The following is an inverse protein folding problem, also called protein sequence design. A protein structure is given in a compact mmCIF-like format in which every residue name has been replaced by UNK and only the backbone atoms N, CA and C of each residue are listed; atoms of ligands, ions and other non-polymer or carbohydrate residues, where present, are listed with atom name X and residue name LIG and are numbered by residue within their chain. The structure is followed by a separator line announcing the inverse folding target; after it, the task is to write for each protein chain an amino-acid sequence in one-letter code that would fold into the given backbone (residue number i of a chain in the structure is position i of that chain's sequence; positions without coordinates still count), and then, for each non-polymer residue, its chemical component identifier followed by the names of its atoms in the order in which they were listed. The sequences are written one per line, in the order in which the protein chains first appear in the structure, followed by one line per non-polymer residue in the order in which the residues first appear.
data_IF_174565874897
#
_entry.id   IF_174565874897
#
_cell.length_a   1.000
_cell.length_b   1.000
_cell.length_c   1.000
_cell.angle_alpha   90.00
_cell.angle_beta   90.00
_cell.angle_gamma   90.00
#
_symmetry.space_group_name_H-M   'P 1'
#
loop_
_entity.id
_entity.type
_entity.pdbx_description
1 polymer ?
#
# COMPACT_ATOMS: atom_id res chain seq x y z
N UNK A 1 4.51 -29.15 1.78
CA UNK A 1 5.55 -28.75 2.10
C UNK A 1 5.38 -27.08 3.04
N UNK A 2 5.81 -27.28 3.73
CA UNK A 2 5.55 -26.12 4.83
C UNK A 2 5.71 -24.62 4.11
N UNK A 3 4.74 -23.44 4.38
CA UNK A 3 5.40 -22.46 3.74
C UNK A 3 6.46 -21.64 4.98
N UNK A 4 7.74 -21.21 4.90
CA UNK A 4 8.71 -20.69 5.60
C UNK A 4 8.19 -19.20 6.10
N UNK A 5 7.28 -19.28 7.17
CA UNK A 5 6.46 -18.14 7.58
C UNK A 5 7.70 -16.84 8.34
N UNK A 6 8.73 -16.94 8.39
CA UNK A 6 9.05 -16.59 9.16
C UNK A 6 10.18 -15.06 8.10
N UNK A 7 9.61 -14.66 6.87
CA UNK A 7 10.06 -13.95 6.24
C UNK A 7 8.75 -12.75 5.90
N UNK A 8 7.60 -12.41 6.93
CA UNK A 8 7.25 -11.49 6.45
C UNK A 8 7.51 -10.76 8.24
N UNK A 9 8.56 -9.82 8.45
CA UNK A 9 8.71 -9.16 9.27
C UNK A 9 9.54 -7.81 8.51
N UNK A 10 8.51 -6.92 7.82
CA UNK A 10 8.71 -5.52 8.15
C UNK A 10 7.84 -5.07 7.26
N UNK A 11 6.40 -5.18 8.14
CA UNK A 11 5.06 -3.97 7.52
C UNK A 11 4.69 -3.51 9.03
N UNK A 12 5.75 -3.05 10.14
CA UNK A 12 5.23 -2.33 10.34
C UNK A 12 5.59 -0.72 10.48
N UNK A 13 4.23 0.57 10.55
CA UNK A 13 4.27 1.91 10.68
C UNK A 13 4.18 2.00 9.91
N UNK A 14 2.83 2.75 8.76
CA UNK A 14 2.18 4.04 8.81
C UNK A 14 0.92 3.91 7.78
N UNK A 15 0.05 3.32 8.83
CA UNK A 15 -1.76 3.05 8.32
C UNK A 15 -2.08 4.05 9.11
N UNK A 16 -1.79 4.80 9.83
CA UNK A 16 -2.19 5.65 11.16
C UNK A 16 -0.92 6.91 11.15
N UNK A 17 -1.63 7.75 10.14
CA UNK A 17 -0.86 9.30 10.20
C UNK A 17 -1.26 9.91 11.20
N UNK A 18 -0.70 10.02 12.55
CA UNK A 18 -1.06 10.57 14.00
C UNK A 18 -0.99 12.30 14.09
N UNK A 19 -1.32 12.65 12.69
CA UNK A 19 -2.03 13.99 12.28
C UNK A 19 -3.66 13.78 12.91
N UNK A 20 -4.34 13.29 12.89
CA UNK A 20 -5.65 13.41 13.49
C UNK A 20 -5.90 13.80 14.81
N UNK A 21 -5.44 13.74 15.86
CA UNK A 21 -5.20 14.37 17.10
C UNK A 21 -4.29 15.87 17.17
N UNK A 22 -4.44 15.98 16.41
CA UNK A 22 -4.56 18.10 16.13
C UNK A 22 -5.90 18.81 16.54
N UNK A 23 -5.82 18.45 17.51
CA UNK A 23 -7.25 19.19 18.42
C UNK A 23 -7.32 18.89 20.10
N UNK A 24 -6.49 18.43 20.94
CA UNK A 24 -6.56 17.73 22.35
C UNK A 24 -6.98 19.59 22.86
N UNK A 25 -7.86 20.22 23.05
CA UNK A 25 -8.40 21.40 23.57
C UNK A 25 -8.64 20.97 25.19
N UNK A 26 -7.74 21.33 26.05
CA UNK A 26 -8.02 21.69 27.33
C UNK A 26 -9.18 21.59 28.04
N UNK A 27 -10.02 21.30 28.23
CA UNK A 27 -11.41 22.02 28.85
C UNK A 27 -11.23 21.65 30.64
N UNK A 28 -10.70 23.13 30.88
CA UNK A 28 -10.71 22.79 32.57
C UNK A 28 -11.82 22.90 33.31
N UNK A 29 -12.97 22.94 33.35
CA UNK A 29 -14.47 23.26 33.36
C UNK A 29 -14.63 23.91 34.43
N UNK A 30 -13.94 25.13 34.64
CA UNK A 30 -14.26 26.42 35.24
C UNK A 30 -14.92 27.46 34.50
N UNK A 31 -15.66 27.85 34.60
CA UNK A 31 -16.64 28.49 33.76
C UNK A 31 -16.07 29.85 33.94
N UNK A 32 -15.77 30.65 33.11
CA UNK A 32 -14.94 31.94 32.94
C UNK A 32 -15.63 32.17 31.57
N UNK A 33 -16.37 33.19 31.45
CA UNK A 33 -16.64 34.18 29.97
C UNK A 33 -15.33 34.56 29.77
N UNK A 34 -15.08 34.73 28.34
CA UNK A 34 -14.01 34.80 27.44
C UNK A 34 -14.56 36.26 27.05
N UNK A 35 -13.69 37.45 26.79
CA UNK A 35 -14.17 37.92 25.62
C UNK A 35 -13.47 37.58 24.34
N UNK A 36 -13.81 38.31 23.35
CA UNK A 36 -13.30 38.20 21.71
C UNK A 36 -11.81 38.59 21.81
N UNK A 37 -10.48 37.83 21.33
CA UNK A 37 -9.49 38.62 21.26
C UNK A 37 -8.16 38.10 22.19
N UNK A 38 -8.85 37.18 23.00
CA UNK A 38 -7.32 36.48 24.08
C UNK A 38 -6.70 35.75 23.04
N UNK A 39 -5.34 35.43 22.80
CA UNK A 39 -4.57 34.01 23.14
C UNK A 39 -4.10 33.34 23.85
N UNK A 40 -4.51 32.24 24.54
CA UNK A 40 -4.05 31.11 25.08
C UNK A 40 -2.96 31.16 24.96
N UNK A 41 -2.37 31.34 26.15
CA UNK A 41 -1.08 30.57 26.74
C UNK A 41 -1.37 29.44 27.48
N UNK A 42 -0.73 28.38 26.46
CA UNK A 42 -1.29 26.64 27.00
C UNK A 42 -1.29 26.24 28.22
N UNK A 43 -1.08 27.26 29.87
CA UNK A 43 -0.78 26.86 30.64
C UNK A 43 -2.18 27.56 31.74
N UNK A 44 -2.94 26.26 32.31
CA UNK A 44 -4.28 26.76 33.97
C UNK A 44 -3.76 27.22 34.99
N UNK A 45 -3.57 28.80 34.57
CA UNK A 45 -3.28 29.47 36.02
C UNK A 45 -3.78 29.32 37.31
N UNK A 46 -4.32 28.10 37.45
CA UNK A 46 -5.43 27.84 38.90
C UNK A 46 -4.42 27.21 39.60
N UNK A 47 -3.44 27.53 41.01
CA UNK A 47 -2.75 26.87 41.62
C UNK A 47 -3.44 25.28 41.89
N UNK A 48 -2.72 24.38 42.06
CA UNK A 48 -3.11 22.81 42.31
C UNK A 48 -4.28 22.44 41.25
N UNK A 49 -4.55 22.71 40.04
CA UNK A 49 -5.17 22.51 39.04
C UNK A 49 -4.63 21.02 38.63
N UNK A 50 -4.72 19.55 38.97
CA UNK A 50 -4.50 18.45 38.34
C UNK A 50 -4.74 18.09 36.69
N UNK A 51 -5.58 18.96 36.26
CA UNK A 51 -5.52 18.60 34.39
C UNK A 51 -6.68 17.18 34.49
N UNK A 52 -7.94 17.34 34.96
CA UNK A 52 -8.61 15.87 34.47
C UNK A 52 -8.62 15.65 33.36
N UNK A 53 -8.50 14.67 32.27
CA UNK A 53 -8.77 13.66 31.41
C UNK A 53 -9.87 13.57 31.20
N UNK A 54 -10.81 14.90 30.92
CA UNK A 54 -12.29 14.59 30.15
C UNK A 54 -11.98 14.01 28.23
N UNK A 55 -12.28 12.29 28.48
CA UNK A 55 -12.24 12.10 27.02
C UNK A 55 -12.58 12.68 26.53
N UNK A 56 -12.56 12.07 24.80
CA UNK A 56 -13.09 12.02 23.69
C UNK A 56 -14.71 12.50 23.88
N UNK A 57 -14.69 13.96 23.43
CA UNK A 57 -16.19 14.39 22.71
C UNK A 57 -17.26 12.73 22.50
N UNK A 58 -18.43 12.84 23.09
CA UNK A 58 -19.10 11.36 22.88
C UNK A 58 -20.13 11.81 21.21
N UNK A 59 -19.66 13.05 21.37
CA UNK A 59 -20.06 13.48 19.59
C UNK A 59 -19.77 12.96 18.77
N UNK A 60 -18.23 12.37 18.46
CA UNK A 60 -17.37 12.11 17.86
C UNK A 60 -17.75 10.56 17.91
N UNK A 61 -18.54 9.95 18.62
CA UNK A 61 -18.66 8.22 18.49
C UNK A 61 -19.61 8.40 17.48
N UNK A 62 -19.78 8.99 16.38
CA UNK A 62 -20.56 8.75 15.22
C UNK A 62 -19.31 8.01 14.50
N UNK A 63 -19.75 6.46 14.23
CA UNK A 63 -18.70 5.47 13.44
C UNK A 63 -18.81 5.93 12.46
N UNK A 64 -17.00 6.53 11.51
CA UNK A 64 -16.71 7.39 10.33
C UNK A 64 -17.79 6.10 9.12
N UNK A 65 -18.60 6.30 8.59
CA UNK A 65 -18.64 5.44 7.39
C UNK A 65 -18.01 5.54 6.02
N UNK A 66 -17.35 4.43 5.82
CA UNK A 66 -16.76 4.53 4.85
C UNK A 66 -17.59 3.74 3.33
N UNK A 67 -17.35 4.08 2.49
CA UNK A 67 -18.53 3.95 1.11
C UNK A 67 -17.46 3.43 0.31
N UNK A 68 -16.61 1.74 0.07
CA UNK A 68 -16.22 1.19 -0.99
C UNK A 68 -17.34 0.69 -1.55
N UNK A 69 -18.21 0.61 -1.68
CA UNK A 69 -19.45 0.28 -2.96
C UNK A 69 -18.87 0.70 -4.11
N UNK A 70 -19.05 -0.43 -5.28
CA UNK A 70 -17.96 -0.55 -6.80
C UNK A 70 -16.96 -0.45 -6.43
N UNK A 71 -15.92 0.08 -5.51
CA UNK A 71 -14.54 0.21 -5.63
C UNK A 71 -14.16 -0.95 -5.64
N UNK A 72 -12.74 -1.32 -6.45
CA UNK A 72 -12.12 -2.87 -6.69
C UNK A 72 -11.72 -3.26 -5.50
N UNK A 73 -11.95 -4.26 -4.89
CA UNK A 73 -11.28 -5.14 -4.12
C UNK A 73 -9.61 -5.67 -3.75
N UNK A 74 -9.17 -4.43 -3.77
CA UNK A 74 -7.91 -4.72 -4.09
C UNK A 74 -6.94 -6.22 -3.40
N UNK A 75 -7.82 -6.50 -2.28
CA UNK A 75 -6.97 -7.20 -0.90
C UNK A 75 -7.46 -8.91 -1.58
N UNK A 76 -8.42 -8.74 -2.62
CA UNK A 76 -8.47 -9.91 -3.87
C UNK A 76 -7.03 -10.44 -4.37
N UNK A 77 -6.36 -9.87 -4.70
CA UNK A 77 -5.24 -10.07 -5.01
C UNK A 77 -4.19 -11.11 -4.15
N UNK A 78 -4.03 -12.33 -4.85
CA UNK A 78 -3.31 -13.59 -3.29
C UNK A 78 -2.00 -12.78 -3.15
N UNK A 79 -1.84 -12.52 -1.76
CA UNK A 79 -0.57 -11.74 -1.57
C UNK A 79 0.67 -12.16 -1.81
N UNK A 80 1.07 -13.65 -1.42
CA UNK A 80 2.40 -14.04 -1.85
C UNK A 80 2.70 -14.26 -3.55
N UNK A 81 2.05 -13.98 -4.04
CA UNK A 81 1.98 -13.98 -6.05
C UNK A 81 2.06 -12.56 -5.98
N UNK A 82 1.43 -11.53 -5.36
CA UNK A 82 1.56 -10.42 -5.56
C UNK A 82 3.04 -10.01 -5.39
N UNK A 83 3.51 -9.90 -4.03
CA UNK A 83 4.92 -10.35 -3.76
C UNK A 83 6.20 -10.85 -4.31
N UNK A 84 5.80 -12.08 -4.87
CA UNK A 84 6.42 -12.62 -5.89
C UNK A 84 6.65 -11.75 -6.93
N UNK A 85 6.10 -11.29 -7.66
CA UNK A 85 5.54 -10.58 -8.75
C UNK A 85 6.79 -9.16 -8.58
N UNK A 86 6.56 -8.77 -7.06
CA UNK A 86 7.49 -7.61 -7.13
C UNK A 86 8.77 -7.79 -6.83
N UNK A 87 9.22 -8.84 -6.27
CA UNK A 87 10.40 -9.33 -6.54
C UNK A 87 11.40 -9.46 -7.96
N UNK A 88 10.44 -10.15 -8.87
CA UNK A 88 10.31 -10.20 -10.11
C UNK A 88 10.86 -8.92 -10.71
N UNK A 89 9.65 -7.85 -10.64
CA UNK A 89 9.77 -6.39 -11.08
C UNK A 89 11.13 -5.56 -10.19
N UNK A 90 11.63 -5.96 -9.14
CA UNK A 90 13.09 -5.64 -8.70
C UNK A 90 13.94 -6.56 -9.10
N UNK A 91 13.77 -7.13 -9.55
CA UNK A 91 15.41 -7.73 -10.31
C UNK A 91 15.43 -7.02 -11.73
N UNK A 92 14.26 -7.03 -12.11
CA UNK A 92 14.59 -5.95 -13.49
C UNK A 92 14.62 -5.01 -13.68
N UNK A 93 14.19 -3.99 -12.56
CA UNK A 93 15.03 -2.48 -11.97
C UNK A 93 16.33 -2.64 -11.99
N UNK A 94 16.75 -3.88 -10.85
CA UNK A 94 18.19 -3.78 -10.06
C UNK A 94 19.45 -3.93 -11.92
N UNK A 95 18.62 -4.40 -12.32
CA UNK A 95 19.09 -5.15 -13.80
C UNK A 95 19.07 -4.31 -15.12
N UNK A 96 17.71 -3.81 -15.19
CA UNK A 96 17.61 -2.60 -16.44
C UNK A 96 17.39 -1.23 -16.39
N UNK A 97 17.04 -1.36 -14.82
CA UNK A 97 16.96 -0.02 -14.40
C UNK A 97 15.04 -0.08 -14.26
N UNK A 98 14.07 0.81 -14.03
CA UNK A 98 12.96 1.08 -13.50
C UNK A 98 11.98 1.06 -14.48
N UNK A 99 11.16 0.76 -15.19
CA UNK A 99 10.26 0.89 -16.06
C UNK A 99 10.72 0.92 -17.56
N UNK A 100 11.85 0.21 -17.34
CA UNK A 100 13.26 -0.22 -18.79
C UNK A 100 12.07 -1.03 -19.92
N UNK A 101 11.03 -2.11 -19.17
CA UNK A 101 10.17 -2.89 -19.84
C UNK A 101 9.22 -2.10 -21.04
N UNK A 102 9.06 -0.84 -20.26
CA UNK A 102 8.09 0.18 -21.77
C UNK A 102 9.34 0.56 -22.79
N UNK A 103 10.18 0.10 -22.82
CA UNK A 103 11.31 0.98 -23.94
C UNK A 103 11.78 -0.54 -25.22
N UNK A 104 11.27 -1.59 -24.83
CA UNK A 104 11.61 -3.58 -24.90
C UNK A 104 11.09 -3.10 -26.63
N UNK A 105 11.76 -2.86 -27.47
CA UNK A 105 11.41 -3.25 -28.83
C UNK A 105 10.48 -4.30 -29.89
N UNK A 106 9.30 -4.13 -30.14
CA UNK A 106 8.45 -5.76 -30.73
C UNK A 106 7.84 -5.94 -29.14
N UNK A 107 7.71 -5.18 -28.29
CA UNK A 107 7.36 -5.24 -26.63
C UNK A 107 6.03 -6.84 -26.59
N UNK A 108 4.91 -6.65 -27.69
CA UNK A 108 4.17 -7.68 -27.70
C UNK A 108 5.03 -9.21 -27.95
N UNK A 109 5.44 -9.31 -28.60
CA UNK A 109 6.20 -10.63 -29.38
C UNK A 109 6.80 -10.96 -28.41
N UNK A 110 7.61 -9.94 -27.76
CA UNK A 110 9.13 -10.32 -27.06
C UNK A 110 8.33 -10.89 -25.45
N UNK A 111 7.52 -10.27 -25.25
CA UNK A 111 6.27 -10.61 -24.04
C UNK A 111 6.09 -11.97 -24.11
N UNK A 112 4.93 -11.80 -25.20
CA UNK A 112 4.69 -13.23 -25.19
C UNK A 112 5.77 -14.81 -25.34
N UNK A 113 6.68 -14.24 -25.92
CA UNK A 113 7.53 -15.70 -26.13
C UNK A 113 8.40 -15.60 -24.88
N UNK A 114 8.29 -14.46 -24.00
CA UNK A 114 9.03 -14.62 -22.69
C UNK A 114 7.76 -15.22 -21.36
N UNK A 115 6.59 -15.14 -21.90
CA UNK A 115 5.45 -15.66 -20.90
C UNK A 115 5.52 -17.20 -21.10
N UNK A 116 5.64 -17.24 -22.19
CA UNK A 116 5.54 -18.91 -22.86
C UNK A 116 7.26 -19.98 -22.58
N UNK A 117 8.28 -19.18 -22.39
CA UNK A 117 8.80 -20.41 -21.79
C UNK A 117 8.94 -20.31 -20.68
N UNK A 118 8.52 -19.31 -19.30
CA UNK A 118 8.07 -19.44 -18.26
C UNK A 118 6.81 -20.45 -18.03
N UNK A 119 6.26 -20.56 -18.76
CA UNK A 119 4.80 -21.61 -19.16
C UNK A 119 5.39 -22.59 -19.33
N UNK A 120 5.81 -22.71 -20.19
CA UNK A 120 6.62 -24.04 -20.51
C UNK A 120 7.53 -25.02 -19.66
N UNK A 121 8.34 -24.16 -18.91
CA UNK A 121 8.95 -24.53 -17.83
C UNK A 121 7.91 -25.36 -16.46
N UNK A 122 7.18 -24.71 -16.60
CA UNK A 122 6.12 -24.73 -15.26
C UNK A 122 5.23 -26.58 -16.09
N UNK A 123 5.03 -26.21 -17.30
CA UNK A 123 4.21 -27.77 -17.94
C UNK A 123 5.37 -28.75 -17.58
N UNK A 124 6.98 -28.55 -17.48
CA UNK A 124 8.32 -29.66 -17.25
C UNK A 124 8.17 -30.20 -15.64
N UNK A 125 7.68 -29.11 -14.73
CA UNK A 125 7.61 -29.44 -13.52
C UNK A 125 8.91 -28.93 -13.17
N UNK A 126 9.47 -27.53 -13.71
CA UNK A 126 10.14 -26.88 -13.36
C UNK A 126 9.61 -25.76 -13.26
N UNK A 127 9.63 -25.46 -11.48
CA UNK A 127 9.06 -24.63 -10.85
C UNK A 127 9.87 -23.04 -10.50
N UNK A 128 10.99 -23.09 -11.15
CA UNK A 128 12.37 -22.05 -10.22
C UNK A 128 12.75 -21.50 -11.51
N UNK A 129 13.02 -20.34 -11.94
CA UNK A 129 14.11 -20.07 -12.65
C UNK A 129 15.20 -20.09 -12.31
N UNK A 130 16.47 -20.52 -13.24
CA UNK A 130 17.39 -20.73 -12.52
C UNK A 130 18.34 -19.36 -12.32
N UNK A 131 18.08 -17.98 -12.92
CA UNK A 131 18.55 -16.73 -13.32
C UNK A 131 18.57 -16.41 -11.84
N UNK A 132 17.03 -16.20 -11.47
CA UNK A 132 16.51 -15.28 -10.53
C UNK A 132 16.00 -16.43 -9.12
N UNK A 133 16.03 -17.59 -9.13
CA UNK A 133 15.22 -18.42 -7.86
C UNK A 133 13.61 -18.02 -7.84
N UNK A 134 13.46 -17.16 -8.15
CA UNK A 134 11.98 -16.86 -8.19
C UNK A 134 11.26 -17.94 -9.30
N UNK A 135 10.03 -17.91 -8.47
CA UNK A 135 8.92 -18.83 -9.07
C UNK A 135 8.50 -18.46 -10.91
N UNK A 136 8.30 -19.75 -12.00
CA UNK A 136 8.21 -19.47 -12.89
C UNK A 136 6.54 -18.88 -13.62
N UNK A 137 5.61 -19.09 -12.62
CA UNK A 137 4.42 -18.17 -12.92
C UNK A 137 4.74 -17.09 -12.18
N UNK A 138 5.84 -16.73 -11.43
CA UNK A 138 5.66 -14.67 -11.41
C UNK A 138 6.43 -14.36 -12.58
N UNK A 139 7.06 -14.64 -13.02
CA UNK A 139 8.00 -14.16 -14.54
C UNK A 139 6.36 -14.21 -15.39
N UNK A 140 5.76 -15.26 -15.76
CA UNK A 140 5.23 -15.39 -16.85
C UNK A 140 3.94 -14.23 -16.53
N UNK A 141 3.63 -14.34 -15.31
CA UNK A 141 2.15 -13.19 -14.86
C UNK A 141 3.06 -11.62 -15.08
N UNK A 142 4.02 -11.24 -14.36
CA UNK A 142 4.64 -9.97 -14.72
C UNK A 142 4.84 -9.36 -16.33
N UNK A 143 5.05 -10.43 -17.10
CA UNK A 143 5.17 -10.64 -18.53
C UNK A 143 3.51 -10.14 -19.53
N UNK A 144 2.71 -10.72 -18.62
CA UNK A 144 0.88 -10.58 -19.05
C UNK A 144 0.72 -9.03 -18.67
N UNK A 145 1.57 -8.98 -17.40
CA UNK A 145 0.67 -7.55 -16.63
C UNK A 145 1.40 -6.40 -17.37
N UNK A 146 2.46 -6.42 -18.09
CA UNK A 146 3.04 -5.24 -19.03
C UNK A 146 2.54 -5.46 -20.61
N UNK A 147 1.91 -6.33 -20.94
CA UNK A 147 1.28 -6.30 -22.17
C UNK A 147 -0.06 -6.07 -21.76
N UNK A 148 -0.77 -6.31 -20.50
CA UNK A 148 -2.15 -5.53 -19.85
C UNK A 148 -1.97 -4.33 -19.82
N UNK A 149 -1.20 -3.81 -19.27
CA UNK A 149 -0.76 -2.16 -18.79
C UNK A 149 -0.38 -1.47 -20.53
N UNK A 150 0.01 -1.87 -21.30
CA UNK A 150 0.19 -1.81 -22.37
C UNK A 150 -1.43 -1.01 -23.56
N UNK A 151 -1.91 -2.63 -23.29
CA UNK A 151 -3.08 -2.90 -23.71
C UNK A 151 -4.54 -2.28 -23.50
N UNK A 152 -4.76 -1.91 -21.73
CA UNK A 152 -5.69 -0.88 -21.24
C UNK A 152 -4.94 0.34 -20.94
N UNK A 153 -3.96 0.85 -20.99
CA UNK A 153 -3.73 2.35 -21.05
C UNK A 153 -4.03 2.74 -22.17
N UNK A 154 -4.92 2.45 -23.02
CA UNK A 154 -5.40 3.35 -24.16
C UNK A 154 -5.87 5.18 -23.51
N UNK A 155 -5.54 5.56 -24.68
CA UNK A 155 -6.19 6.74 -23.97
C UNK A 155 -7.44 7.27 -24.88
N UNK A 156 -8.16 7.54 -23.72
CA UNK A 156 -9.55 7.88 -23.77
C UNK A 156 -9.85 8.51 -25.59
N UNK A 157 -10.52 8.48 -26.14
CA UNK A 157 -10.45 9.36 -26.98
C UNK A 157 -11.59 10.30 -26.94
N UNK A 158 -10.87 11.45 -27.15
CA UNK A 158 -12.23 12.35 -27.16
C UNK A 158 -12.95 12.88 -27.92
#
# INVERSE_FOLDING_TARGET
MSFDEDRIDAIGQNGNDGEHYKGARFNCGHNRQMAPGQLLEDECMVPNCLGQYVGVDPSLDSPGVKYDTDKPMMDLIPPVMELEIAHVLTFGAAKYGPDNWRHVPDLRRRYIAAAKRHINALQQGIERNEETGLHHAAHAACCLMFLGEVDLVKPVEA
#
